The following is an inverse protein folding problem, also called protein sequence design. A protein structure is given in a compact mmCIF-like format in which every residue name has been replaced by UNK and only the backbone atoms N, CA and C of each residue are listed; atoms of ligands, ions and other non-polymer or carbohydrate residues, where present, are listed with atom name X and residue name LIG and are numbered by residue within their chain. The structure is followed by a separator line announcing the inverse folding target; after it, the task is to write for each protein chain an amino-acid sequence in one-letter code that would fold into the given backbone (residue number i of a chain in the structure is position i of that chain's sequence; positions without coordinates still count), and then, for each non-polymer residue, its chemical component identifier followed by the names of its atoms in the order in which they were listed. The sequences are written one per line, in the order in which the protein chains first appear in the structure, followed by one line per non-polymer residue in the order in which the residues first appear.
data_IF_417992754159
#
_entry.id   IF_417992754159
#
_cell.length_a   1.000
_cell.length_b   1.000
_cell.length_c   1.000
_cell.angle_alpha   90.00
_cell.angle_beta   90.00
_cell.angle_gamma   90.00
#
_symmetry.space_group_name_H-M   'P 1'
#
loop_
_entity.id
_entity.type
_entity.pdbx_description
1 polymer ?
#
# COMPACT_ATOMS: atom_id res chain seq x y z
N UNK A 1 8.21 55.63 -44.98
CA UNK A 1 8.12 54.17 -45.97
C UNK A 1 8.63 54.21 -46.52
N UNK A 2 9.36 52.63 -46.69
CA UNK A 2 9.90 52.05 -48.05
C UNK A 2 9.40 50.68 -47.71
N UNK A 3 9.25 49.68 -48.66
CA UNK A 3 9.30 48.74 -48.58
C UNK A 3 10.28 47.85 -49.50
N UNK A 4 10.83 46.71 -48.38
CA UNK A 4 11.70 45.94 -49.31
C UNK A 4 11.14 44.72 -48.50
N UNK A 5 10.39 43.63 -48.81
CA UNK A 5 10.00 42.27 -49.18
C UNK A 5 11.36 41.43 -49.05
N UNK A 6 10.92 40.13 -48.10
CA UNK A 6 10.95 38.96 -48.35
C UNK A 6 12.24 38.19 -48.99
N UNK A 7 12.69 37.55 -48.28
CA UNK A 7 13.56 36.45 -48.87
C UNK A 7 13.61 35.17 -47.54
N UNK A 8 12.85 34.46 -47.74
CA UNK A 8 12.64 33.49 -47.14
C UNK A 8 13.91 32.03 -47.09
N UNK A 9 14.60 31.81 -45.91
CA UNK A 9 15.53 30.65 -45.92
C UNK A 9 15.02 30.34 -44.41
N UNK A 10 14.68 29.23 -43.99
CA UNK A 10 14.20 28.02 -43.35
C UNK A 10 16.03 27.66 -42.92
N UNK A 11 15.77 27.53 -41.79
CA UNK A 11 17.10 26.85 -41.17
C UNK A 11 16.54 26.38 -39.12
N UNK A 12 15.99 25.35 -39.35
CA UNK A 12 15.55 24.65 -38.15
C UNK A 12 16.50 23.79 -37.67
N UNK A 13 16.90 24.54 -36.16
CA UNK A 13 17.89 23.63 -35.30
C UNK A 13 16.89 23.51 -34.38
N UNK A 14 16.33 22.59 -33.93
CA UNK A 14 15.75 21.95 -32.65
C UNK A 14 16.98 21.19 -32.19
N UNK A 15 17.13 22.00 -30.87
CA UNK A 15 17.80 20.75 -29.48
C UNK A 15 17.55 21.77 -28.42
N UNK A 16 16.13 21.59 -28.39
CA UNK A 16 16.09 21.28 -26.63
C UNK A 16 14.83 20.61 -26.57
N UNK A 17 15.34 19.44 -25.91
CA UNK A 17 14.43 18.10 -25.03
C UNK A 17 15.69 17.44 -24.03
N UNK A 18 15.65 18.34 -23.13
CA UNK A 18 16.18 17.72 -21.82
C UNK A 18 15.27 16.26 -21.59
N UNK A 19 14.89 15.11 -22.21
CA UNK A 19 14.58 13.51 -21.84
C UNK A 19 15.23 13.45 -20.55
N UNK A 20 14.79 14.28 -19.29
CA UNK A 20 14.34 13.35 -17.93
C UNK A 20 13.45 12.01 -18.51
N UNK A 21 14.18 10.87 -17.70
CA UNK A 21 13.73 9.53 -18.23
C UNK A 21 13.28 9.58 -17.04
N UNK A 22 11.60 10.31 -16.95
CA UNK A 22 10.61 9.41 -15.94
C UNK A 22 10.39 8.06 -15.92
N UNK A 23 11.23 7.23 -15.50
CA UNK A 23 10.79 6.12 -14.97
C UNK A 23 9.44 5.95 -14.96
N UNK A 24 8.59 5.09 -16.06
CA UNK A 24 7.31 4.57 -15.93
C UNK A 24 6.99 4.28 -14.18
N UNK A 25 6.87 5.08 -13.32
CA UNK A 25 6.10 4.20 -12.75
C UNK A 25 4.66 3.58 -12.89
N UNK A 26 4.11 2.53 -12.97
CA UNK A 26 2.58 2.77 -13.47
C UNK A 26 1.61 3.25 -12.86
N UNK A 27 0.93 4.16 -13.73
CA UNK A 27 -0.16 4.71 -12.90
C UNK A 27 -1.18 3.57 -12.53
N UNK A 28 -1.62 3.88 -11.07
CA UNK A 28 -2.22 3.18 -10.78
C UNK A 28 -3.80 3.52 -10.60
N UNK A 29 -4.46 3.59 -11.47
CA UNK A 29 -5.49 4.17 -12.12
C UNK A 29 -6.74 4.06 -10.36
N UNK A 30 -7.56 4.83 -10.46
CA UNK A 30 -8.22 5.93 -9.36
C UNK A 30 -9.28 4.36 -8.59
N UNK A 31 -9.92 3.33 -10.00
CA UNK A 31 -10.65 2.63 -9.46
C UNK A 31 -10.13 1.41 -9.04
N UNK A 32 -8.71 1.09 -9.24
CA UNK A 32 -7.74 -0.16 -8.82
C UNK A 32 -7.27 0.74 -7.28
N UNK A 33 -7.18 1.20 -7.22
CA UNK A 33 -6.93 2.15 -5.74
C UNK A 33 -8.45 2.59 -4.68
N UNK A 34 -9.45 2.23 -5.72
CA UNK A 34 -10.66 2.27 -4.68
C UNK A 34 -11.19 1.08 -4.20
N UNK A 35 -10.97 0.27 -5.05
CA UNK A 35 -11.21 -0.98 -5.20
C UNK A 35 -10.11 -1.53 -3.91
N UNK A 36 -8.74 -1.34 -3.37
CA UNK A 36 -8.02 -1.74 -2.49
C UNK A 36 -8.04 -1.23 -1.21
N UNK A 37 -8.62 0.09 -1.39
CA UNK A 37 -8.94 1.06 -0.12
C UNK A 37 -10.64 0.19 0.78
N UNK A 38 -11.08 -0.44 -0.43
CA UNK A 38 -12.58 -1.34 0.09
C UNK A 38 -12.46 -2.76 0.89
N UNK A 39 -11.45 -3.21 -0.11
CA UNK A 39 -11.05 -4.41 0.78
C UNK A 39 -10.31 -4.19 2.21
N UNK A 40 -9.50 -3.42 2.73
CA UNK A 40 -9.31 -2.92 3.89
C UNK A 40 -9.69 -2.13 4.57
N UNK A 41 -10.72 -1.67 4.12
CA UNK A 41 -11.70 -0.70 4.74
C UNK A 41 -12.38 -2.12 5.65
N UNK A 42 -12.72 -2.98 5.03
CA UNK A 42 -13.46 -4.39 5.28
C UNK A 42 -13.19 -5.38 6.40
N UNK A 43 -11.46 -5.37 5.74
CA UNK A 43 -10.62 -5.82 6.97
C UNK A 43 -10.60 -5.34 7.86
N UNK A 44 -10.36 -4.01 8.57
CA UNK A 44 -10.25 -3.27 9.49
C UNK A 44 -11.51 -3.54 9.86
N UNK A 45 -12.87 -3.38 9.40
CA UNK A 45 -14.04 -3.27 10.62
C UNK A 45 -14.45 -4.60 10.96
N UNK A 46 -13.58 -5.62 10.04
CA UNK A 46 -13.97 -6.92 10.62
C UNK A 46 -13.12 -7.60 11.75
N UNK A 47 -11.81 -6.78 11.73
CA UNK A 47 -11.00 -6.45 12.66
C UNK A 47 -11.53 -6.33 14.36
N UNK A 48 -12.26 -4.53 13.85
CA UNK A 48 -12.89 -4.23 15.44
C UNK A 48 -14.33 -5.08 16.07
N UNK A 49 -14.78 -5.52 15.15
CA UNK A 49 -15.90 -6.66 15.25
C UNK A 49 -15.71 -7.50 16.66
N UNK A 50 -15.87 -7.35 17.54
CA UNK A 50 -15.77 -8.35 18.94
C UNK A 50 -16.28 -9.71 18.70
N UNK A 51 -17.48 -9.75 17.55
CA UNK A 51 -18.12 -11.39 17.39
C UNK A 51 -17.64 -11.77 16.57
N UNK A 52 -16.87 -11.57 15.67
CA UNK A 52 -16.05 -12.61 14.72
C UNK A 52 -15.18 -13.08 15.57
N UNK A 53 -14.74 -14.38 14.58
CA UNK A 53 -13.98 -15.11 15.14
C UNK A 53 -12.31 -15.28 14.12
N UNK A 54 -11.15 -15.74 15.41
CA UNK A 54 -10.06 -15.28 14.27
C UNK A 54 -9.90 -15.88 13.12
N UNK A 55 -10.26 -16.78 13.02
CA UNK A 55 -10.34 -17.95 11.75
C UNK A 55 -11.27 -17.53 10.75
N UNK A 56 -12.07 -17.03 11.33
CA UNK A 56 -13.30 -16.29 10.17
C UNK A 56 -12.79 -15.54 9.53
N UNK A 57 -12.24 -14.19 10.32
CA UNK A 57 -11.23 -12.69 9.52
C UNK A 57 -9.99 -13.83 8.70
N UNK A 58 -9.54 -14.41 9.31
CA UNK A 58 -8.17 -15.43 8.21
C UNK A 58 -8.95 -15.81 7.07
N UNK A 59 -10.00 -16.28 6.91
CA UNK A 59 -10.64 -17.14 5.78
C UNK A 59 -11.21 -16.02 4.58
N UNK A 60 -11.58 -15.17 5.64
CA UNK A 60 -12.21 -14.23 4.51
C UNK A 60 -11.63 -13.50 3.89
N UNK A 61 -10.45 -13.10 4.64
CA UNK A 61 -9.25 -11.68 4.01
C UNK A 61 -8.35 -12.50 3.61
N UNK A 62 -7.65 -13.03 4.07
CA UNK A 62 -6.32 -13.75 3.86
C UNK A 62 -5.93 -14.63 2.48
N UNK A 63 -5.11 -14.21 1.83
CA UNK A 63 -4.81 -15.36 0.64
C UNK A 63 -2.98 -16.12 1.31
N UNK A 64 -3.80 -17.37 1.43
CA UNK A 64 -2.77 -18.10 1.59
C UNK A 64 -2.06 -19.19 0.76
N UNK A 65 -0.80 -18.89 0.48
CA UNK A 65 0.07 -19.28 -0.54
C UNK A 65 0.61 -20.61 -0.47
N UNK A 66 0.64 -21.32 0.70
CA UNK A 66 1.54 -22.18 1.43
C UNK A 66 -0.21 -23.25 2.09
N UNK A 67 0.37 -24.58 2.35
CA UNK A 67 -0.87 -25.03 3.20
C UNK A 67 -0.48 -24.91 4.75
N UNK A 68 -1.75 -25.25 4.70
CA UNK A 68 -2.12 -24.76 6.25
C UNK A 68 -1.64 -25.83 7.04
N UNK A 69 -0.36 -25.39 7.85
CA UNK A 69 -0.28 -26.30 8.77
C UNK A 69 -0.57 -25.70 10.41
N UNK A 70 -0.50 -26.71 11.46
CA UNK A 70 -1.39 -26.35 13.00
C UNK A 70 -0.58 -25.01 13.43
N UNK A 71 1.07 -25.71 13.37
CA UNK A 71 1.88 -24.40 13.77
C UNK A 71 1.37 -22.77 12.84
N UNK A 72 1.45 -23.01 11.41
CA UNK A 72 1.53 -21.99 10.65
C UNK A 72 -0.31 -20.86 10.90
N UNK A 73 -1.18 -22.14 11.31
CA UNK A 73 -2.44 -21.60 11.75
C UNK A 73 -2.32 -20.87 12.91
N UNK A 74 -1.52 -21.54 14.03
CA UNK A 74 -1.51 -20.59 15.56
C UNK A 74 -0.89 -19.04 15.15
N UNK A 75 -0.04 -19.34 14.45
CA UNK A 75 0.84 -18.41 14.30
C UNK A 75 0.02 -16.74 13.27
N UNK A 76 -0.84 -17.18 12.62
CA UNK A 76 -2.14 -16.64 12.11
C UNK A 76 -2.66 -16.08 13.06
N UNK A 77 -3.54 -16.54 13.92
CA UNK A 77 -4.45 -16.67 14.50
C UNK A 77 -3.63 -15.64 15.75
N UNK A 78 -2.64 -15.48 16.13
CA UNK A 78 -2.27 -14.67 17.22
C UNK A 78 -1.92 -13.31 16.46
N UNK A 79 -1.16 -13.53 15.38
CA UNK A 79 -1.19 -11.97 14.89
C UNK A 79 -2.57 -11.41 14.44
N UNK A 80 -3.07 -12.29 13.71
CA UNK A 80 -4.74 -11.45 13.68
C UNK A 80 -5.42 -10.92 15.38
N UNK A 81 -5.17 -11.74 16.46
CA UNK A 81 -5.69 -11.52 17.84
C UNK A 81 -4.93 -10.03 17.80
N UNK A 82 -3.33 -9.82 17.76
CA UNK A 82 -2.88 -8.92 18.45
C UNK A 82 -2.76 -7.52 17.16
N UNK A 83 -3.13 -7.57 16.10
CA UNK A 83 -3.59 -6.48 15.26
C UNK A 83 -5.00 -6.03 15.97
N UNK A 84 -6.06 -7.10 16.15
CA UNK A 84 -6.97 -6.89 16.73
C UNK A 84 -7.20 -5.27 17.72
N UNK A 85 -6.33 -6.44 18.92
CA UNK A 85 -6.11 -5.73 20.06
C UNK A 85 -5.67 -3.85 19.91
N UNK A 86 -4.66 -3.41 18.87
CA UNK A 86 -4.29 -2.52 18.16
C UNK A 86 -5.39 -1.54 17.42
N UNK A 87 -6.21 -2.33 16.71
CA UNK A 87 -7.56 -1.72 16.17
C UNK A 87 -8.37 -1.50 17.32
N UNK A 88 -8.93 -2.11 17.82
CA UNK A 88 -10.16 -2.08 18.78
C UNK A 88 -10.03 -0.78 19.98
N UNK A 89 -8.57 -0.50 20.07
CA UNK A 89 -8.34 0.68 20.79
C UNK A 89 -8.62 2.08 19.65
N UNK A 90 -8.81 1.81 18.74
CA UNK A 90 -8.96 3.29 17.99
C UNK A 90 -10.32 3.63 17.18
N UNK A 91 -10.35 4.99 17.27
CA UNK A 91 -11.90 5.48 16.45
C UNK A 91 -11.33 5.40 14.84
N UNK A 92 -11.69 4.25 14.36
CA UNK A 92 -12.02 3.86 12.61
C UNK A 92 -12.28 5.17 11.73
N UNK A 93 -12.74 6.26 12.38
CA UNK A 93 -13.07 7.29 11.81
C UNK A 93 -11.89 8.32 11.21
N UNK A 94 -11.11 8.03 11.97
CA UNK A 94 -9.63 8.39 12.00
C UNK A 94 -8.49 8.16 11.28
N UNK A 95 -8.81 6.60 10.88
CA UNK A 95 -8.32 5.69 9.88
C UNK A 95 -7.65 6.33 8.58
N UNK A 96 -6.50 6.47 8.50
CA UNK A 96 -6.34 6.64 7.01
C UNK A 96 -5.35 5.92 6.31
N UNK A 97 -6.03 5.53 4.57
CA UNK A 97 -5.21 4.19 3.82
C UNK A 97 -4.30 5.16 2.67
N UNK A 98 -2.98 4.96 3.12
CA UNK A 98 -2.09 5.40 2.09
C UNK A 98 -1.33 4.48 1.50
N UNK A 99 -1.59 4.59 0.03
CA UNK A 99 -0.33 3.88 -0.93
C UNK A 99 0.65 3.93 -0.34
N UNK A 100 1.76 3.29 -0.23
CA UNK A 100 2.57 3.30 0.13
C UNK A 100 3.56 4.48 -1.18
N UNK A 101 3.48 4.01 -1.98
CA UNK A 101 3.89 5.57 -3.43
C UNK A 101 3.69 6.72 -3.04
N UNK A 102 2.40 6.78 -1.77
CA UNK A 102 2.30 8.34 -1.48
C UNK A 102 2.42 8.84 -0.85
N UNK A 103 3.14 7.72 0.95
CA UNK A 103 4.03 8.12 1.76
C UNK A 103 5.08 9.40 1.52
N UNK A 104 5.39 9.66 2.57
CA UNK A 104 6.52 10.87 3.00
C UNK A 104 8.06 9.76 2.57
N UNK A 105 9.04 10.26 1.78
CA UNK A 105 10.30 9.43 1.74
C UNK A 105 10.88 9.27 2.91
N UNK A 106 10.67 10.51 4.09
CA UNK A 106 11.13 10.07 5.31
C UNK A 106 10.87 8.93 6.37
N UNK A 107 9.40 8.23 6.06
CA UNK A 107 8.50 7.32 6.65
C UNK A 107 8.94 6.00 6.04
N UNK A 108 9.16 6.21 5.29
CA UNK A 108 9.79 4.67 4.24
C UNK A 108 10.69 3.91 3.87
N UNK A 109 12.14 5.39 4.23
CA UNK A 109 13.33 5.05 4.03
C UNK A 109 14.29 3.78 4.64
N UNK A 110 13.59 3.61 5.15
CA UNK A 110 13.80 2.32 6.88
C UNK A 110 12.49 1.35 6.31
N UNK A 111 12.33 0.91 5.20
CA UNK A 111 11.48 -0.06 4.88
C UNK A 111 11.85 -0.82 3.72
N UNK A 112 11.55 -2.01 3.96
CA UNK A 112 12.17 -3.17 2.72
C UNK A 112 10.90 -3.67 2.51
N UNK A 113 10.77 -3.51 0.85
CA UNK A 113 9.59 -3.95 0.22
C UNK A 113 9.34 -6.05 0.12
N UNK A 114 11.14 -5.93 0.63
CA UNK A 114 11.20 -7.59 -0.45
C UNK A 114 11.16 -8.24 -1.11
N UNK A 115 11.05 -7.15 -2.31
CA UNK A 115 10.54 -7.30 -4.02
C UNK A 115 9.25 -7.42 -3.97
N UNK A 116 8.78 -7.00 -3.30
CA UNK A 116 6.99 -7.27 -3.22
C UNK A 116 7.11 -5.56 -4.48
N UNK A 117 5.74 -5.76 -4.86
CA UNK A 117 4.98 -4.57 -5.73
C UNK A 117 4.90 -3.51 -4.94
N UNK A 118 5.25 -1.81 -5.31
CA UNK A 118 5.09 -0.52 -4.41
C UNK A 118 3.73 -0.54 -4.14
N UNK A 119 2.88 -0.60 -5.68
CA UNK A 119 1.31 0.05 -5.74
C UNK A 119 0.63 -1.29 -5.06
N UNK A 120 1.30 -2.25 -4.66
CA UNK A 120 -0.31 -3.38 -3.92
C UNK A 120 0.29 -3.30 -2.58
N UNK A 121 1.23 -1.95 -1.89
CA UNK A 121 1.54 -1.88 -0.40
C UNK A 121 0.38 -0.73 0.07
N UNK A 122 0.12 -0.97 0.68
CA UNK A 122 -0.92 0.42 1.86
C UNK A 122 -0.29 0.19 3.18
N UNK A 123 -0.36 1.57 3.55
CA UNK A 123 -0.34 1.80 5.52
C UNK A 123 -1.67 2.42 6.03
N UNK A 124 -1.55 1.46 6.87
CA UNK A 124 -3.02 2.24 7.65
C UNK A 124 -2.20 3.21 8.09
N UNK A 125 -2.86 4.16 8.94
CA UNK A 125 -2.04 5.26 9.75
C UNK A 125 -3.23 5.68 10.77
N UNK A 126 -3.04 5.97 11.75
CA UNK A 126 -4.16 6.59 12.89
C UNK A 126 -3.26 7.74 13.50
N UNK A 127 -3.98 9.28 13.00
CA UNK A 127 -2.94 10.51 13.33
C UNK A 127 -2.00 10.43 12.55
N UNK A 128 -1.32 10.92 13.35
CA UNK A 128 0.34 10.90 12.44
C UNK A 128 1.32 9.71 12.68
N UNK A 129 0.57 8.69 13.15
CA UNK A 129 1.44 7.09 12.69
C UNK A 129 1.12 6.42 12.34
N UNK A 130 2.35 5.19 11.69
CA UNK A 130 2.02 4.33 11.09
C UNK A 130 1.37 3.10 11.89
N UNK A 131 0.47 2.55 11.46
CA UNK A 131 -0.44 1.09 12.45
C UNK A 131 0.08 0.17 12.09
N UNK A 132 -0.17 -0.05 10.87
CA UNK A 132 0.35 -1.44 10.29
C UNK A 132 0.04 -1.74 8.72
N UNK A 133 1.10 -2.07 7.57
CA UNK A 133 1.28 -2.24 6.21
C UNK A 133 0.50 -3.61 6.06
N UNK A 134 -0.24 -3.30 4.70
CA UNK A 134 -0.76 -4.62 4.19
C UNK A 134 -0.18 -4.87 2.74
N UNK A 135 -0.14 -6.06 2.33
CA UNK A 135 -0.15 -6.31 1.10
C UNK A 135 -1.31 -7.43 0.29
N UNK A 136 -1.11 -6.16 -0.97
CA UNK A 136 -2.86 -6.83 -1.45
C UNK A 136 -2.27 -8.07 -2.49
N UNK A 137 -3.55 -8.59 -2.87
CA UNK A 137 -2.89 -9.69 -4.02
C UNK A 137 -4.28 -10.52 -4.22
N UNK A 138 -4.99 -10.56 -5.38
CA UNK A 138 -5.60 -11.26 -5.82
C UNK A 138 -6.79 -11.00 -5.47
N UNK A 139 -7.18 -9.32 -5.08
CA UNK A 139 -8.10 -8.75 -3.74
C UNK A 139 -8.28 -9.27 -2.56
N UNK A 140 -7.14 -9.96 -2.02
CA UNK A 140 -7.01 -10.25 -0.74
C UNK A 140 -5.92 -10.10 0.16
N UNK A 141 -5.78 -10.00 1.00
CA UNK A 141 -4.52 -9.93 1.93
C UNK A 141 -3.44 -10.74 1.97
N UNK A 142 -2.24 -10.57 0.95
CA UNK A 142 -1.09 -11.47 0.91
C UNK A 142 -0.54 -11.31 2.23
N UNK A 143 -0.39 -10.20 2.82
CA UNK A 143 0.80 -10.20 4.64
C UNK A 143 0.50 -9.22 5.22
N UNK A 144 0.16 -8.96 6.37
CA UNK A 144 0.17 -7.54 7.19
C UNK A 144 0.98 -8.34 7.94
N UNK A 145 1.91 -7.15 8.75
CA UNK A 145 2.51 -6.79 9.89
C UNK A 145 2.26 -5.57 10.89
N UNK A 146 2.46 -5.84 11.91
CA UNK A 146 2.59 -4.79 13.23
C UNK A 146 3.93 -3.62 12.65
N UNK A 147 3.48 -2.59 12.60
CA UNK A 147 5.09 -1.63 12.84
C UNK A 147 5.03 -1.52 14.56
N UNK A 148 6.23 -2.24 14.47
CA UNK A 148 6.73 -2.27 16.00
C UNK A 148 7.29 -1.20 16.24
N UNK A 149 7.70 -0.21 17.20
CA UNK A 149 8.14 0.78 17.98
C UNK A 149 9.39 0.80 17.96
N UNK A 150 9.59 1.06 16.56
CA UNK A 150 11.53 1.44 16.09
C UNK A 150 12.51 0.04 15.63
N UNK A 151 11.44 -0.89 14.82
CA UNK A 151 12.13 -1.75 13.75
C UNK A 151 10.96 -1.59 12.78
N UNK A 152 11.89 -2.50 11.34
CA UNK A 152 11.13 -2.04 10.31
C UNK A 152 9.95 -2.66 9.86
N UNK A 153 9.18 -2.54 9.28
CA UNK A 153 8.06 -3.45 8.79
C UNK A 153 8.56 -5.00 7.87
N UNK A 154 8.64 -5.78 8.47
CA UNK A 154 8.62 -6.75 8.10
C UNK A 154 7.65 -7.86 7.36
N UNK A 155 7.56 -8.09 5.65
CA UNK A 155 6.28 -8.06 5.44
C UNK A 155 6.52 -9.69 4.91
N UNK A 156 6.01 -10.04 6.25
CA UNK A 156 6.10 -12.13 5.85
C UNK A 156 4.93 -12.48 4.89
N UNK A 157 5.45 -13.18 3.55
CA UNK A 157 4.27 -13.30 2.94
C UNK A 157 3.71 -14.91 3.39
N UNK A 158 2.09 -14.64 3.53
CA UNK A 158 1.27 -15.93 4.35
C UNK A 158 0.80 -17.28 2.72
#
# INVERSE_FOLDING_TARGET
MNYLQLIFVLLLTATSTSTWAQRNMPQTTTVQQDSARQIIEKFVQDLNNPALANDVILSQHILLQQPLTDEFFEYLSYSIATLRLNIQQKDLSQLEYIPFIKLPKKDIRDIDLEGNDPQAIYFIKYRDKLVFPVLLKDGKIKSFTLVSNGEYAHFINY
#
